data_IF_999183765888
#
_entry.id   IF_999183765888
#
_cell.length_a   1.000
_cell.length_b   1.000
_cell.length_c   1.000
_cell.angle_alpha   90.00
_cell.angle_beta   90.00
_cell.angle_gamma   90.00
#
_symmetry.space_group_name_H-M   'P 1'
#
loop_
_entity.id
_entity.type
_entity.pdbx_description
1 polymer ?
#
# COMPACT_ATOMS: atom_id res chain seq x y z
N UNK A 1 8.64 -3.11 -5.32
CA UNK A 1 9.04 -4.26 -5.46
C UNK A 1 10.27 -4.37 -4.25
N UNK A 2 10.80 -5.92 -3.76
CA UNK A 2 11.57 -5.90 -3.13
C UNK A 2 13.41 -5.57 -3.00
N UNK A 3 13.59 -5.00 -4.55
CA UNK A 3 14.97 -4.50 -4.48
C UNK A 3 14.47 -3.44 -4.45
N UNK A 4 13.77 -2.49 -4.39
CA UNK A 4 13.55 -0.84 -3.93
C UNK A 4 13.14 -0.94 -2.88
N UNK A 5 12.57 -1.52 -1.70
CA UNK A 5 12.34 -1.61 -0.72
C UNK A 5 13.90 -1.41 -0.07
N UNK A 6 14.69 -2.74 -0.10
CA UNK A 6 16.27 -2.73 0.12
C UNK A 6 17.20 -1.55 -0.44
N UNK A 7 16.74 -0.67 -0.82
CA UNK A 7 17.57 0.34 -0.83
C UNK A 7 16.86 1.61 0.35
N UNK A 8 15.95 1.43 0.45
CA UNK A 8 15.49 2.58 1.55
C UNK A 8 15.98 2.21 2.86
N UNK A 9 16.05 3.46 3.92
CA UNK A 9 16.42 2.93 4.68
C UNK A 9 15.69 1.62 5.87
N UNK A 10 16.33 1.51 6.90
CA UNK A 10 15.81 0.05 7.35
C UNK A 10 14.47 0.79 8.24
N UNK A 11 13.56 0.19 8.91
CA UNK A 11 12.54 0.83 9.26
C UNK A 11 11.38 2.15 8.42
N UNK A 12 11.47 2.10 7.26
CA UNK A 12 10.85 3.30 6.58
C UNK A 12 9.26 3.07 6.38
N UNK A 13 8.33 4.17 6.04
CA UNK A 13 7.30 3.57 5.61
C UNK A 13 6.67 4.15 4.57
N UNK A 14 5.47 2.87 3.58
CA UNK A 14 5.37 3.45 2.34
C UNK A 14 3.83 4.09 2.56
N UNK A 15 3.77 5.23 1.66
CA UNK A 15 2.69 5.88 1.11
C UNK A 15 2.39 5.43 -0.10
N UNK A 16 1.02 4.86 -0.99
CA UNK A 16 0.74 4.27 -2.17
C UNK A 16 -0.90 5.51 -2.46
N UNK A 17 -0.84 6.20 -2.78
CA UNK A 17 -1.95 7.03 -3.38
C UNK A 17 -2.03 7.07 -4.94
N UNK A 18 -0.66 6.40 -5.60
CA UNK A 18 -0.44 6.04 -7.15
C UNK A 18 -1.62 5.45 -7.97
N UNK A 19 -1.19 4.19 -8.01
CA UNK A 19 -2.36 2.83 -8.77
C UNK A 19 -1.80 1.83 -7.71
N UNK A 20 -2.41 0.70 -7.79
CA UNK A 20 -2.48 -1.03 -7.50
C UNK A 20 -1.40 -1.24 -8.14
N UNK A 21 -1.31 -1.28 -9.33
CA UNK A 21 0.02 -1.75 -10.34
C UNK A 21 1.69 -1.27 -10.17
N UNK A 22 1.69 -0.37 -9.20
CA UNK A 22 3.15 0.31 -9.36
C UNK A 22 3.35 -0.60 -7.79
N UNK A 23 2.68 -1.59 -7.09
CA UNK A 23 3.28 -2.17 -5.82
C UNK A 23 3.10 -4.06 -5.99
N UNK A 24 4.13 -4.09 -6.13
CA UNK A 24 4.54 -6.12 -5.81
C UNK A 24 3.64 -6.05 -4.74
N UNK A 25 2.37 -6.98 -4.07
CA UNK A 25 1.68 -7.05 -3.11
C UNK A 25 2.72 -8.07 -2.00
N UNK A 26 3.03 -8.89 -2.58
CA UNK A 26 4.17 -10.31 -1.88
C UNK A 26 5.16 -9.73 -1.50
N UNK A 27 5.78 -8.64 -2.15
CA UNK A 27 7.09 -7.88 -1.98
C UNK A 27 6.79 -7.33 -0.77
N UNK A 28 5.54 -6.33 -0.44
CA UNK A 28 4.81 -5.38 0.46
C UNK A 28 4.96 -6.35 1.88
N UNK A 29 4.13 -7.27 2.27
CA UNK A 29 4.21 -8.36 3.51
C UNK A 29 5.50 -8.50 3.59
N UNK A 30 6.19 -9.09 2.96
CA UNK A 30 7.89 -9.60 3.15
C UNK A 30 8.52 -8.25 3.46
N UNK A 31 8.33 -7.22 3.60
CA UNK A 31 9.25 -6.23 3.49
C UNK A 31 8.76 -5.70 5.11
N UNK A 32 7.27 -5.78 5.54
CA UNK A 32 6.82 -5.52 6.45
C UNK A 32 7.29 -6.33 7.95
N UNK A 33 6.88 -7.78 7.42
CA UNK A 33 7.52 -8.77 8.48
C UNK A 33 8.62 -8.96 8.70
N UNK A 34 9.67 -8.52 7.84
CA UNK A 34 10.94 -8.49 8.24
C UNK A 34 11.50 -7.51 8.82
N UNK A 35 10.53 -6.08 9.25
CA UNK A 35 10.80 -5.24 9.54
C UNK A 35 11.86 -4.10 8.59
N UNK A 36 11.82 -4.62 7.63
CA UNK A 36 12.10 -3.61 5.89
C UNK A 36 11.56 -2.25 5.87
N UNK A 37 10.10 -2.40 6.70
CA UNK A 37 9.26 -1.11 6.03
C UNK A 37 8.16 -1.79 7.60
N UNK A 38 8.41 -0.71 8.20
CA UNK A 38 7.79 -0.37 9.28
C UNK A 38 6.07 -0.13 9.47
N UNK A 39 5.46 0.42 8.53
CA UNK A 39 4.07 0.61 7.91
C UNK A 39 4.19 0.52 6.66
N UNK A 40 2.35 0.47 6.13
CA UNK A 40 2.19 0.88 4.96
C UNK A 40 0.82 1.82 4.97
N UNK A 41 0.44 2.74 3.99
CA UNK A 41 -0.69 3.49 3.87
C UNK A 41 -0.96 3.28 2.59
N UNK A 42 -2.16 2.92 1.97
CA UNK A 42 -2.62 1.89 0.82
C UNK A 42 -3.97 2.63 0.34
N UNK A 43 -4.39 3.11 -0.56
CA UNK A 43 -5.48 3.79 -1.11
C UNK A 43 -5.95 2.78 -2.68
N UNK A 44 -4.98 2.34 -2.88
CA UNK A 44 -4.93 1.57 -4.11
C UNK A 44 -4.24 0.29 -4.50
N UNK A 45 -5.27 -0.54 -4.65
CA UNK A 45 -4.78 -2.30 -4.71
C UNK A 45 -4.90 -2.40 -6.30
N UNK A 46 -4.37 -3.96 -6.31
CA UNK A 46 -3.91 -4.36 -8.13
C UNK A 46 -5.06 -4.56 -8.25
N UNK A 47 -5.92 -5.20 -7.66
CA UNK A 47 -7.89 -5.13 -7.80
C UNK A 47 -8.85 -4.83 -6.89
N UNK A 48 -9.66 -3.88 -7.76
CA UNK A 48 -10.27 -2.98 -6.91
C UNK A 48 -12.16 -3.48 -7.17
N UNK A 49 -13.09 -3.77 -6.63
CA UNK A 49 -12.60 -3.71 -4.94
C UNK A 49 -11.90 -5.01 -4.51
N UNK A 50 -10.94 -4.54 -3.53
CA UNK A 50 -10.07 -5.98 -2.88
C UNK A 50 -11.76 -6.97 -2.50
N UNK A 51 -11.15 -8.30 -2.74
CA UNK A 51 -11.85 -9.08 -2.23
C UNK A 51 -12.02 -9.64 -0.62
N UNK A 52 -12.98 -9.90 -0.08
CA UNK A 52 -12.91 -9.79 1.89
C UNK A 52 -12.22 -10.64 2.60
N UNK A 53 -11.19 -11.52 1.70
CA UNK A 53 -10.43 -12.64 2.08
C UNK A 53 -8.42 -12.08 1.43
N UNK A 54 -8.83 -10.76 0.95
CA UNK A 54 -7.13 -10.18 0.93
C UNK A 54 -6.53 -10.10 2.20
N UNK A 55 -5.01 -10.08 1.82
CA UNK A 55 -4.53 -10.45 3.13
C UNK A 55 -4.15 -9.32 3.98
N UNK A 56 -4.28 -7.58 3.31
CA UNK A 56 -3.74 -6.62 3.96
C UNK A 56 -4.95 -6.38 5.02
N UNK A 57 -5.67 -6.65 4.47
CA UNK A 57 -7.26 -6.65 5.42
C UNK A 57 -6.92 -6.74 7.30
N UNK A 58 -6.14 -7.72 7.12
CA UNK A 58 -5.93 -8.10 8.31
C UNK A 58 -4.52 -8.08 8.94
N UNK A 59 -3.83 -7.19 7.97
CA UNK A 59 -2.37 -6.80 8.31
C UNK A 59 -2.22 -5.91 9.24
N UNK A 60 -1.47 -6.11 10.66
CA UNK A 60 -1.74 -4.82 11.14
C UNK A 60 -0.48 -3.56 11.15
N UNK A 61 0.28 -3.74 10.60
CA UNK A 61 1.07 -2.82 9.95
C UNK A 61 0.71 -2.26 8.54
N UNK A 62 -0.38 -2.28 7.96
CA UNK A 62 -1.43 -1.80 6.61
C UNK A 62 -2.82 -1.01 7.23
N UNK A 63 -2.29 0.67 6.81
CA UNK A 63 -3.67 1.08 6.57
C UNK A 63 -4.31 1.85 5.27
N UNK A 64 -5.55 0.86 5.00
CA UNK A 64 -6.19 0.64 4.07
C UNK A 64 -7.04 1.63 3.50
N UNK A 65 -7.36 2.23 2.70
CA UNK A 65 -8.31 3.32 2.37
C UNK A 65 -8.88 3.55 1.10
N UNK A 66 -10.45 3.56 0.61
CA UNK A 66 -10.97 2.78 -0.57
C UNK A 66 -10.68 3.72 -1.63
N UNK A 67 -9.64 3.95 -2.59
CA UNK A 67 -9.76 5.13 -3.65
C UNK A 67 -10.20 6.32 -3.72
N UNK A 68 -10.30 6.74 -2.38
CA UNK A 68 -10.67 7.86 -1.76
C UNK A 68 -9.44 9.43 -1.47
N UNK A 69 -8.28 8.49 -1.87
CA UNK A 69 -7.20 9.63 -1.44
C UNK A 69 -6.85 11.44 -2.11
N UNK A 70 -7.86 11.28 -3.24
CA UNK A 70 -8.01 12.88 -4.45
C UNK A 70 -9.35 12.72 -4.80
N UNK A 71 -10.05 12.51 -4.07
CA UNK A 71 -11.72 12.43 -5.10
C UNK A 71 -11.73 14.03 -5.22
N UNK A 72 -11.85 14.18 -7.00
CA UNK A 72 -12.36 15.54 -7.39
C UNK A 72 -13.06 16.11 -7.18
N UNK A 73 -13.38 17.71 -7.00
CA UNK A 73 -14.68 18.26 -6.22
C UNK A 73 -15.25 18.89 -8.05
N UNK A 74 -15.83 18.67 -8.48
CA UNK A 74 -16.72 18.71 -9.63
C UNK A 74 -16.98 20.35 -9.82
N UNK A 75 -17.67 20.71 -8.53
CA UNK A 75 -17.69 21.97 -8.57
C UNK A 75 -16.27 23.52 -8.99
N UNK A 76 -15.56 22.70 -8.88
CA UNK A 76 -13.70 23.43 -8.52
C UNK A 76 -12.94 23.21 -9.60
N UNK A 77 -13.65 21.83 -10.52
CA UNK A 77 -12.50 21.18 -11.70
C UNK A 77 -11.90 22.32 -12.85
#
# INVERSE_FOLDING_TARGET
NRQLFERLPEGAALINMGRGGHLVETDLLDALDSGQLSAAVLDVLQKEPAPADHPFWKHPKIMLTPHVAAMTQPESA
#
